data_IF_308314599420
#
_entry.id   IF_308314599420
#
_cell.length_a   1.000
_cell.length_b   1.000
_cell.length_c   1.000
_cell.angle_alpha   90.00
_cell.angle_beta   90.00
_cell.angle_gamma   90.00
#
_symmetry.space_group_name_H-M   'P 1'
#
loop_
_entity.id
_entity.type
_entity.pdbx_description
1 polymer ?
#
# COMPACT_ATOMS: atom_id res chain seq x y z
N UNK A 1 -0.60 -15.08 -18.65
CA UNK A 1 0.09 -14.05 -18.26
C UNK A 1 1.72 -14.12 -18.40
N UNK A 2 2.59 -12.67 -19.27
CA UNK A 2 3.92 -13.07 -19.52
C UNK A 2 4.82 -12.72 -18.47
N UNK A 3 4.11 -12.83 -16.91
CA UNK A 3 4.95 -13.44 -15.73
C UNK A 3 4.15 -13.47 -14.71
N UNK A 4 3.69 -14.62 -15.06
CA UNK A 4 3.29 -15.70 -13.91
C UNK A 4 4.39 -16.54 -13.00
N UNK A 5 5.27 -16.01 -11.90
CA UNK A 5 5.88 -16.67 -11.32
C UNK A 5 5.51 -17.47 -10.76
N UNK A 6 6.06 -18.73 -11.31
CA UNK A 6 6.03 -20.33 -10.69
C UNK A 6 6.84 -20.65 -9.62
N UNK A 7 6.48 -20.60 -8.87
CA UNK A 7 7.58 -21.67 -7.64
C UNK A 7 6.59 -22.50 -6.94
N UNK A 8 6.75 -23.40 -6.23
CA UNK A 8 6.25 -24.69 -5.84
C UNK A 8 5.93 -24.06 -4.36
N UNK A 9 4.61 -24.63 -4.03
CA UNK A 9 3.83 -24.42 -2.30
C UNK A 9 4.92 -23.71 -1.55
N UNK A 10 6.06 -24.96 -1.23
CA UNK A 10 6.72 -24.31 -0.19
C UNK A 10 7.27 -23.64 -0.37
N UNK A 11 8.13 -22.96 -1.57
CA UNK A 11 9.06 -21.88 -1.51
C UNK A 11 8.46 -20.82 -1.82
N UNK A 12 7.00 -20.70 -2.35
CA UNK A 12 6.05 -19.09 -2.25
C UNK A 12 5.93 -19.05 -0.45
N UNK A 13 5.67 -20.25 -0.03
CA UNK A 13 5.71 -20.12 1.53
C UNK A 13 6.79 -19.65 2.11
N UNK A 14 7.74 -19.94 2.12
CA UNK A 14 9.05 -19.45 2.48
C UNK A 14 9.17 -17.91 2.59
N UNK A 15 9.31 -17.68 0.86
CA UNK A 15 9.20 -16.33 0.25
C UNK A 15 8.30 -15.35 0.68
N UNK A 16 7.22 -15.87 1.22
CA UNK A 16 6.97 -14.40 1.59
C UNK A 16 6.58 -14.46 3.16
N UNK A 17 6.73 -15.55 4.17
CA UNK A 17 7.40 -15.13 5.48
C UNK A 17 9.11 -14.55 5.62
N UNK A 18 9.76 -14.94 4.14
CA UNK A 18 11.15 -14.11 4.41
C UNK A 18 10.89 -12.73 4.60
N UNK A 19 9.88 -12.47 3.22
CA UNK A 19 9.51 -10.64 2.83
C UNK A 19 9.04 -10.23 4.02
N UNK A 20 7.67 -10.56 4.96
CA UNK A 20 7.24 -10.49 5.71
C UNK A 20 8.23 -9.70 6.54
N UNK A 21 9.22 -10.79 7.44
CA UNK A 21 10.28 -10.71 8.18
C UNK A 21 11.20 -9.44 8.06
N UNK A 22 11.30 -9.40 6.48
CA UNK A 22 12.19 -7.98 5.96
C UNK A 22 11.60 -7.34 6.21
N UNK A 23 10.31 -6.85 5.78
CA UNK A 23 9.49 -5.80 5.88
C UNK A 23 9.21 -5.35 7.53
N UNK A 24 9.08 -5.73 7.89
CA UNK A 24 8.90 -5.65 9.83
C UNK A 24 9.93 -5.01 10.61
N UNK A 25 11.29 -6.13 10.26
CA UNK A 25 12.49 -5.11 10.64
C UNK A 25 13.14 -3.96 10.34
N UNK A 26 12.88 -3.87 8.62
CA UNK A 26 12.86 -2.56 8.01
C UNK A 26 12.31 -1.34 8.84
N UNK A 27 10.77 -1.49 9.12
CA UNK A 27 10.05 -0.84 9.26
C UNK A 27 10.48 -0.28 11.01
N UNK A 28 10.85 -1.79 11.70
CA UNK A 28 10.98 -0.99 13.08
C UNK A 28 12.14 -0.37 13.48
N UNK A 29 13.49 -0.79 12.53
CA UNK A 29 14.09 0.04 12.86
C UNK A 29 14.18 1.34 12.35
N UNK A 30 13.46 1.67 11.32
CA UNK A 30 13.59 2.89 11.21
C UNK A 30 12.68 3.77 11.81
N UNK A 31 11.16 3.29 12.76
CA UNK A 31 11.14 4.14 13.80
C UNK A 31 11.76 4.14 14.94
N UNK A 32 12.85 3.17 14.96
CA UNK A 32 13.41 3.71 16.22
C UNK A 32 14.12 4.42 15.95
N UNK A 33 14.82 4.58 14.99
CA UNK A 33 15.75 5.60 14.72
C UNK A 33 15.25 7.28 14.64
N UNK A 34 14.11 7.27 14.02
CA UNK A 34 13.57 8.27 14.24
C UNK A 34 12.65 9.07 15.30
N UNK A 35 13.10 8.09 16.02
CA UNK A 35 12.50 8.53 17.46
C UNK A 35 13.33 8.29 18.85
N UNK A 36 14.49 7.65 18.21
CA UNK A 36 15.63 7.89 19.63
C UNK A 36 15.50 8.84 20.67
N UNK A 37 15.05 8.73 21.69
CA UNK A 37 14.94 9.80 22.75
C UNK A 37 13.62 10.07 23.18
N UNK A 38 12.62 9.66 22.41
CA UNK A 38 11.09 9.42 22.71
C UNK A 38 10.92 8.65 24.03
N UNK A 39 9.66 8.52 24.95
CA UNK A 39 9.13 7.60 25.49
C UNK A 39 8.97 6.67 25.00
N UNK A 40 9.03 5.22 25.11
CA UNK A 40 8.26 4.07 24.46
C UNK A 40 6.83 4.23 24.06
N UNK A 41 5.91 4.64 25.17
CA UNK A 41 4.48 5.12 25.08
C UNK A 41 4.44 5.87 23.91
N UNK A 42 4.99 7.04 23.68
CA UNK A 42 5.02 7.75 22.22
C UNK A 42 5.24 7.44 21.09
N UNK A 43 6.72 6.10 21.07
CA UNK A 43 6.98 5.42 19.44
C UNK A 43 5.93 4.75 19.76
N UNK A 44 5.27 3.98 20.31
CA UNK A 44 4.04 2.91 20.03
C UNK A 44 2.66 3.70 19.48
N UNK A 45 2.48 4.77 20.26
CA UNK A 45 1.41 6.04 19.76
C UNK A 45 1.72 6.24 18.67
N UNK A 46 3.16 7.01 18.07
CA UNK A 46 3.06 7.04 16.90
C UNK A 46 3.00 6.03 15.62
N UNK A 47 3.59 4.46 16.17
CA UNK A 47 3.66 3.88 15.04
C UNK A 47 2.18 3.04 14.71
N UNK A 48 1.26 2.91 15.63
CA UNK A 48 -0.27 2.68 15.83
C UNK A 48 -0.89 4.18 14.97
N UNK A 49 -0.40 5.23 15.16
CA UNK A 49 -1.17 6.10 14.36
C UNK A 49 -0.67 5.99 12.91
N UNK A 50 0.43 5.84 12.83
CA UNK A 50 1.32 5.24 11.62
C UNK A 50 0.61 4.59 10.26
N UNK A 51 0.00 3.65 11.07
CA UNK A 51 -0.95 2.36 10.59
C UNK A 51 -2.35 2.36 10.77
N UNK A 52 -3.01 3.18 11.73
CA UNK A 52 -4.65 3.08 11.69
C UNK A 52 -4.94 4.24 10.71
N UNK A 53 -4.46 5.64 10.55
CA UNK A 53 -4.77 6.57 9.59
C UNK A 53 -4.50 6.19 8.23
N UNK A 54 -3.62 5.59 7.43
CA UNK A 54 -3.82 4.86 6.23
C UNK A 54 -4.58 3.93 5.93
N UNK A 55 -4.84 2.73 7.26
CA UNK A 55 -5.86 1.84 7.14
C UNK A 55 -7.28 2.10 7.08
N UNK A 56 -7.97 3.68 7.75
CA UNK A 56 -8.95 4.69 7.41
C UNK A 56 -8.79 4.72 6.00
N UNK A 57 -7.81 5.04 5.57
CA UNK A 57 -7.99 6.00 4.17
C UNK A 57 -8.07 4.57 3.38
N UNK A 58 -7.89 3.22 3.42
CA UNK A 58 -7.76 2.28 2.69
C UNK A 58 -9.30 1.63 2.48
N UNK A 59 -10.31 1.58 3.60
CA UNK A 59 -11.46 1.78 4.21
C UNK A 59 -12.48 2.67 3.65
N UNK A 60 -12.41 3.53 3.52
CA UNK A 60 -13.06 5.21 2.81
C UNK A 60 -12.96 4.87 1.47
N UNK A 61 -11.60 4.60 0.91
CA UNK A 61 -11.41 3.91 -0.41
C UNK A 61 -12.18 3.12 -1.19
N UNK A 62 -12.04 2.09 -0.67
CA UNK A 62 -13.15 0.98 -0.71
C UNK A 62 -14.54 1.07 -0.78
N UNK A 63 -15.14 1.97 0.63
CA UNK A 63 -16.56 2.37 0.57
C UNK A 63 -17.29 3.49 -0.67
N UNK A 64 -15.95 4.37 -0.80
CA UNK A 64 -16.40 5.13 -2.27
C UNK A 64 -16.80 4.57 -3.06
N UNK A 65 -15.96 3.60 -3.20
CA UNK A 65 -16.18 1.95 -4.82
C UNK A 65 -17.19 1.98 -5.28
N UNK A 66 -17.98 1.12 -3.69
CA UNK A 66 -18.87 0.62 -3.33
C UNK A 66 -20.24 1.15 -3.06
N UNK A 67 -19.99 3.02 -2.66
CA UNK A 67 -21.23 4.24 -2.67
C UNK A 67 -21.00 4.21 -4.23
N UNK A 68 -20.06 4.49 -4.93
CA UNK A 68 -20.51 5.05 -6.67
C UNK A 68 -20.76 3.65 -7.38
N UNK A 69 -20.83 2.01 -6.69
CA UNK A 69 -21.75 1.20 -7.56
C UNK A 69 -23.23 1.28 -7.06
N UNK A 70 -23.54 1.53 -6.15
CA UNK A 70 -25.06 1.77 -5.21
C UNK A 70 -25.43 3.04 -5.84
N UNK A 71 -24.80 3.99 -6.26
CA UNK A 71 -25.46 5.09 -6.61
C UNK A 71 -25.61 5.06 -8.34
N UNK A 72 -24.79 4.63 -9.29
CA UNK A 72 -25.24 4.22 -10.23
C UNK A 72 -26.18 3.36 -10.82
N UNK A 73 -26.41 2.11 -10.18
CA UNK A 73 -27.63 1.16 -9.84
C UNK A 73 -29.01 1.92 -9.72
N UNK A 74 -28.78 2.83 -8.60
CA UNK A 74 -29.94 3.62 -8.26
C UNK A 74 -30.50 4.28 -9.85
N UNK A 75 -29.33 4.86 -10.39
CA UNK A 75 -29.66 5.83 -11.92
C UNK A 75 -30.14 4.72 -13.12
N UNK A 76 -30.39 3.51 -12.81
CA UNK A 76 -30.55 2.34 -13.27
C UNK A 76 -29.46 2.54 -14.58
N UNK A 77 -28.13 2.52 -14.50
CA UNK A 77 -27.15 2.64 -15.30
C UNK A 77 -25.93 1.71 -14.47
N UNK A 78 -26.18 0.52 -14.37
CA UNK A 78 -25.00 -0.17 -13.98
C UNK A 78 -24.01 -0.53 -14.93
N UNK A 79 -22.85 -0.61 -13.90
CA UNK A 79 -22.40 -0.72 -15.56
C UNK A 79 -21.54 -0.26 -16.43
N UNK A 80 -22.09 1.21 -16.70
CA UNK A 80 -21.95 1.94 -17.37
C UNK A 80 -20.60 1.98 -18.14
N UNK A 81 -19.78 2.20 -17.14
CA UNK A 81 -17.91 1.97 -17.57
C UNK A 81 -18.04 0.81 -18.24
N UNK A 82 -18.60 -0.15 -18.12
CA UNK A 82 -17.83 -1.46 -19.52
C UNK A 82 -18.28 -0.83 -20.94
N UNK A 83 -19.38 0.06 -21.18
CA UNK A 83 -19.76 1.08 -22.23
C UNK A 83 -18.54 1.89 -22.68
N UNK A 84 -17.87 2.68 -21.61
CA UNK A 84 -17.58 3.73 -21.30
C UNK A 84 -16.32 3.78 -20.87
N UNK A 85 -15.25 2.47 -21.40
CA UNK A 85 -13.88 2.69 -19.97
C UNK A 85 -13.43 4.15 -19.58
N UNK A 86 -13.58 4.90 -20.14
CA UNK A 86 -12.99 6.22 -19.76
C UNK A 86 -13.76 6.54 -18.72
N UNK A 87 -14.73 6.37 -17.94
CA UNK A 87 -15.62 6.74 -17.03
C UNK A 87 -14.91 6.56 -15.74
N UNK A 88 -14.32 5.16 -15.82
CA UNK A 88 -13.85 3.94 -14.69
C UNK A 88 -12.33 5.65 -14.07
N UNK A 89 -12.02 6.32 -14.40
CA UNK A 89 -11.33 7.16 -13.90
C UNK A 89 -11.95 8.69 -13.07
N UNK A 90 -12.83 9.09 -13.29
CA UNK A 90 -13.67 9.85 -12.60
C UNK A 90 -14.58 9.14 -11.92
N UNK A 91 -15.71 7.90 -12.32
CA UNK A 91 -16.54 7.55 -10.79
C UNK A 91 -15.45 6.38 -9.67
N UNK A 92 -14.18 6.04 -10.46
CA UNK A 92 -13.61 5.37 -9.70
C UNK A 92 -12.79 5.60 -8.96
N UNK A 93 -11.26 5.73 -9.59
CA UNK A 93 -10.23 5.88 -9.38
C UNK A 93 -10.00 7.43 -8.44
N UNK A 94 -10.62 8.63 -9.05
CA UNK A 94 -10.49 9.64 -8.25
C UNK A 94 -11.15 10.09 -6.84
N UNK A 95 -12.58 9.17 -6.96
CA UNK A 95 -13.17 9.37 -5.30
C UNK A 95 -12.34 8.38 -4.29
N UNK A 96 -11.88 7.52 -5.03
CA UNK A 96 -11.20 6.57 -4.27
C UNK A 96 -10.05 7.31 -3.53
N UNK A 97 -9.32 8.20 -4.49
CA UNK A 97 -7.70 8.32 -4.40
C UNK A 97 -8.40 9.76 -3.05
N UNK A 98 -9.05 10.70 -3.21
CA UNK A 98 -9.63 11.49 -2.23
C UNK A 98 -10.04 10.61 -0.98
N UNK A 99 -11.03 9.99 -0.78
CA UNK A 99 -10.64 9.27 0.24
C UNK A 99 -9.92 8.59 0.81
N UNK A 100 -9.09 8.04 0.25
CA UNK A 100 -7.29 7.43 0.50
C UNK A 100 -6.98 8.19 1.40
N UNK A 101 -6.41 9.94 1.17
CA UNK A 101 -5.52 11.01 1.32
C UNK A 101 -6.32 11.90 2.04
N UNK A 102 -8.20 11.57 2.80
CA UNK A 102 -8.66 12.63 3.43
C UNK A 102 -8.12 12.15 4.96
N UNK A 103 -8.07 11.15 5.44
CA UNK A 103 -7.77 10.57 6.90
C UNK A 103 -6.21 11.44 6.94
N UNK A 104 -5.39 11.01 6.46
CA UNK A 104 -3.73 12.04 6.66
C UNK A 104 -4.07 13.64 6.16
N UNK A 105 -4.81 14.11 5.93
CA UNK A 105 -4.33 15.66 5.71
C UNK A 105 -5.86 15.74 6.84
N UNK A 106 -6.64 15.38 7.30
CA UNK A 106 -7.50 15.92 8.66
C UNK A 106 -6.20 15.57 9.67
N UNK A 107 -5.52 14.04 9.79
CA UNK A 107 -4.59 14.25 11.22
C UNK A 107 -3.22 15.40 10.56
N UNK A 108 -3.24 15.30 10.06
CA UNK A 108 -2.16 16.47 9.64
C UNK A 108 -3.13 17.95 10.47
N UNK A 109 -3.88 18.22 9.61
CA UNK A 109 -4.31 19.38 9.59
C UNK A 109 -4.73 19.48 11.06
N UNK A 110 -5.28 18.76 11.83
CA UNK A 110 -5.78 18.91 13.43
C UNK A 110 -4.74 18.63 14.29
N UNK A 111 -3.44 18.31 13.86
CA UNK A 111 -1.86 18.01 15.00
C UNK A 111 -1.41 19.10 14.93
N UNK A 112 -0.84 19.53 16.39
CA UNK A 112 -0.24 20.58 16.19
C UNK A 112 1.51 19.51 16.65
N UNK A 113 1.78 19.16 15.51
CA UNK A 113 3.18 18.01 15.90
C UNK A 113 4.50 18.83 16.17
N UNK A 114 5.19 18.06 16.68
CA UNK A 114 6.44 18.06 16.99
C UNK A 114 7.38 17.79 16.46
N UNK A 115 7.27 16.96 15.06
CA UNK A 115 7.76 16.29 13.84
C UNK A 115 7.92 17.03 12.70
N UNK A 116 9.14 17.21 12.57
CA UNK A 116 9.24 17.50 10.76
C UNK A 116 7.88 17.12 9.77
N UNK A 117 7.41 17.71 8.97
CA UNK A 117 6.42 16.95 8.15
C UNK A 117 7.02 15.83 7.08
N UNK A 118 8.52 15.93 6.38
CA UNK A 118 9.24 15.02 6.17
C UNK A 118 9.09 13.52 7.31
N UNK A 119 9.55 13.40 8.20
CA UNK A 119 9.70 12.25 9.16
C UNK A 119 8.58 11.53 8.83
N UNK A 120 7.29 12.21 9.43
CA UNK A 120 5.95 12.37 9.62
C UNK A 120 5.89 11.27 8.16
N UNK A 121 5.55 11.68 7.17
CA UNK A 121 5.21 11.13 5.89
C UNK A 121 6.00 9.79 5.46
N UNK A 122 7.53 9.70 6.23
CA UNK A 122 8.19 8.34 6.24
C UNK A 122 7.57 7.39 6.89
N UNK A 123 7.10 8.00 8.25
CA UNK A 123 6.67 7.11 9.04
C UNK A 123 5.10 5.98 8.77
N UNK A 124 4.22 7.43 7.55
CA UNK A 124 3.11 6.71 7.41
C UNK A 124 3.73 5.86 5.75
N UNK A 125 4.58 5.82 5.30
CA UNK A 125 4.44 5.34 4.33
C UNK A 125 5.22 3.59 4.66
N UNK A 126 6.24 3.91 5.99
CA UNK A 126 6.73 2.42 6.54
C UNK A 126 5.17 1.70 6.74
N UNK A 127 4.39 2.82 7.80
CA UNK A 127 3.27 2.18 7.80
C UNK A 127 2.01 1.47 6.80
N UNK A 128 2.05 1.89 6.13
CA UNK A 128 1.30 1.40 4.74
C UNK A 128 2.32 0.13 4.22
N UNK A 129 3.51 0.52 4.24
CA UNK A 129 4.13 -1.02 4.03
C UNK A 129 3.96 -2.27 4.92
N UNK A 130 3.72 -1.69 6.22
CA UNK A 130 3.54 -2.87 7.62
C UNK A 130 2.26 -3.25 7.28
N UNK A 131 0.69 -2.41 6.45
CA UNK A 131 -0.65 -2.90 6.32
C UNK A 131 0.05 -4.21 5.13
N UNK A 132 0.37 -3.90 4.26
CA UNK A 132 0.88 -5.08 2.97
C UNK A 132 1.22 -6.27 3.70
N UNK A 133 2.28 -5.87 4.59
CA UNK A 133 2.88 -7.08 5.21
C UNK A 133 2.05 -7.92 5.99
N UNK A 134 1.10 -7.62 6.47
CA UNK A 134 0.07 -8.41 7.50
C UNK A 134 -0.72 -9.06 6.09
N UNK A 135 -1.34 -8.06 5.24
CA UNK A 135 -2.25 -8.35 4.37
C UNK A 135 -1.16 -9.82 3.46
N UNK A 136 -0.15 -10.15 3.09
CA UNK A 136 0.76 -10.97 2.68
C UNK A 136 0.74 -12.00 3.71
N UNK A 137 1.05 -12.06 4.83
CA UNK A 137 1.16 -12.89 5.87
C UNK A 137 -0.60 -13.73 5.90
N UNK A 138 -1.14 -13.13 6.21
CA UNK A 138 -2.81 -13.94 5.89
C UNK A 138 -2.93 -14.48 4.87
N UNK A 139 -2.92 -13.33 3.74
CA UNK A 139 -2.52 -14.59 2.34
C UNK A 139 -2.12 -15.86 2.18
N UNK A 140 -1.19 -15.62 2.87
CA UNK A 140 -0.17 -16.90 2.60
C UNK A 140 -0.84 -17.69 3.89
N UNK A 141 -1.01 -17.52 5.47
CA UNK A 141 -1.89 -18.77 6.15
C UNK A 141 -2.97 -19.02 5.44
N UNK A 142 -3.88 -18.21 4.19
CA UNK A 142 -5.29 -18.53 3.49
C UNK A 142 -5.09 -19.60 2.63
N UNK A 143 -3.14 -19.85 2.63
CA UNK A 143 -2.96 -21.17 1.15
C UNK A 143 -3.30 -19.92 -0.36
N UNK A 144 -3.47 -18.23 -0.31
CA UNK A 144 -3.97 -18.04 -1.50
C UNK A 144 -2.85 -17.88 -2.22
N UNK A 145 -3.19 -18.86 -3.75
CA UNK A 145 -2.28 -18.78 -4.74
C UNK A 145 -1.80 -17.74 -5.42
N UNK A 146 -2.76 -16.20 -5.54
CA UNK A 146 -2.19 -15.66 -6.18
C UNK A 146 -1.41 -14.40 -5.01
N UNK A 147 -0.91 -14.88 -3.70
CA UNK A 147 -0.50 -14.21 -2.71
C UNK A 147 1.08 -13.27 -3.48
N UNK A 148 1.43 -14.17 -4.28
CA UNK A 148 2.50 -13.41 -4.66
C UNK A 148 2.66 -11.94 -5.22
N UNK A 149 1.43 -11.62 -6.13
CA UNK A 149 1.09 -10.16 -6.06
C UNK A 149 1.61 -9.16 -4.98
N UNK A 150 1.05 -9.47 -3.73
CA UNK A 150 1.12 -8.91 -2.62
C UNK A 150 2.45 -9.07 -2.07
N UNK A 151 3.34 -10.45 -2.49
CA UNK A 151 4.62 -10.27 -1.92
C UNK A 151 5.30 -9.33 -3.00
N UNK A 152 5.21 -9.36 -4.09
CA UNK A 152 6.09 -8.67 -5.13
C UNK A 152 5.88 -6.72 -4.56
N UNK A 153 4.34 -6.22 -3.93
CA UNK A 153 4.59 -5.31 -3.11
C UNK A 153 4.82 -4.62 -1.91
N UNK A 154 5.36 -5.87 -1.63
CA UNK A 154 5.76 -6.03 0.16
C UNK A 154 7.88 -6.09 -0.13
N UNK A 155 8.02 -7.21 -1.28
CA UNK A 155 9.32 -7.49 -1.21
C UNK A 155 10.28 -6.25 -2.23
N UNK A 156 9.62 -5.41 -3.38
CA UNK A 156 10.46 -4.59 -3.62
C UNK A 156 10.35 -3.01 -3.11
N UNK A 157 10.09 -2.69 -2.40
CA UNK A 157 9.86 -1.61 -1.32
C UNK A 157 10.76 -2.02 -0.02
N UNK A 158 10.59 -3.44 0.05
CA UNK A 158 11.11 -4.11 1.75
C UNK A 158 12.65 -3.99 1.27
N UNK A 159 13.12 -4.26 0.02
CA UNK A 159 14.08 -4.20 -0.72
C UNK A 159 15.09 -3.06 0.02
N UNK A 160 14.59 -2.38 -0.97
CA UNK A 160 14.89 -0.73 -1.16
C UNK A 160 15.13 0.02 0.55
N UNK A 161 14.61 -0.53 1.28
CA UNK A 161 14.28 0.32 2.63
C UNK A 161 15.46 -0.46 2.98
N UNK A 162 15.75 -1.25 3.03
CA UNK A 162 16.56 -2.08 3.67
C UNK A 162 18.08 -1.18 3.13
N UNK A 163 18.26 -1.34 1.42
CA UNK A 163 19.19 -1.08 0.89
C UNK A 163 19.47 -0.06 2.01
N UNK A 164 18.69 1.36 1.55
CA UNK A 164 18.68 2.67 2.20
C UNK A 164 19.32 2.60 3.38
N UNK A 165 18.90 1.46 4.59
CA UNK A 165 19.03 1.52 5.79
C UNK A 165 20.74 1.11 5.96
N UNK A 166 21.16 0.28 5.25
CA UNK A 166 22.60 -0.24 5.21
C UNK A 166 23.68 1.01 4.90
N UNK A 167 22.96 1.39 3.61
CA UNK A 167 23.74 2.96 3.42
C UNK A 167 23.31 4.04 3.99
N UNK A 168 22.63 3.98 5.30
CA UNK A 168 22.70 5.23 6.15
C UNK A 168 22.03 6.24 5.30
N UNK A 169 20.88 6.23 4.53
CA UNK A 169 20.69 7.13 3.86
C UNK A 169 19.12 7.31 4.15
N UNK A 170 18.86 6.47 5.29
CA UNK A 170 17.43 6.91 5.68
C UNK A 170 17.19 8.35 6.75
N UNK A 171 18.04 8.90 6.97
CA UNK A 171 18.02 9.97 7.77
C UNK A 171 17.91 11.29 6.40
N UNK A 172 17.85 11.70 5.08
CA UNK A 172 17.72 12.13 4.65
C UNK A 172 16.13 11.70 3.78
N UNK A 173 15.26 12.34 4.64
CA UNK A 173 13.84 12.54 3.85
C UNK A 173 13.83 12.58 2.30
N UNK A 174 14.31 13.42 1.82
CA UNK A 174 14.29 13.13 0.01
C UNK A 174 14.81 12.35 -0.80
N UNK A 175 16.02 11.56 -0.35
CA UNK A 175 16.47 10.58 -0.86
C UNK A 175 16.43 9.30 -0.43
N UNK A 176 15.36 9.03 0.67
CA UNK A 176 14.57 8.23 1.19
C UNK A 176 13.10 7.95 0.37
N UNK A 177 12.23 9.30 0.31
CA UNK A 177 10.79 9.04 -0.74
C UNK A 177 10.98 8.95 -1.91
N UNK A 178 12.44 9.52 -2.61
CA UNK A 178 12.56 9.22 -4.19
C UNK A 178 13.17 7.25 -4.27
N UNK A 179 13.88 6.83 -3.41
CA UNK A 179 14.24 5.27 -3.23
C UNK A 179 12.78 4.26 -3.08
N UNK A 180 12.03 4.95 -1.88
CA UNK A 180 11.00 4.30 -2.08
C UNK A 180 9.55 4.52 -3.10
N UNK A 181 9.77 5.93 -3.33
CA UNK A 181 8.28 6.03 -4.29
C UNK A 181 9.07 5.08 -5.82
N UNK A 182 10.51 5.08 -6.46
CA UNK A 182 10.84 4.54 -7.12
C UNK A 182 10.56 2.67 -7.15
N UNK A 183 10.99 2.26 -5.88
CA UNK A 183 10.70 1.04 -5.88
C UNK A 183 9.20 0.59 -5.63
N UNK A 184 8.42 1.39 -5.39
CA UNK A 184 6.84 1.37 -5.03
C UNK A 184 6.02 1.61 -6.63
N UNK A 185 6.46 2.21 -7.26
CA UNK A 185 6.13 1.87 -8.77
C UNK A 185 6.41 0.75 -9.73
N UNK A 186 7.09 0.39 -9.45
CA UNK A 186 6.96 -1.15 -10.37
C UNK A 186 6.18 -2.77 -10.13
N UNK A 187 6.38 -2.41 -8.56
CA UNK A 187 4.74 -3.33 -8.63
C UNK A 187 3.52 -2.35 -8.69
N UNK A 188 3.28 -1.54 -8.52
CA UNK A 188 2.13 -0.75 -9.03
C UNK A 188 1.93 -0.65 -10.14
N UNK A 189 2.92 -0.84 -11.26
CA UNK A 189 2.77 -0.86 -12.32
C UNK A 189 2.48 -2.24 -13.10
N UNK A 190 2.42 -3.07 -12.11
CA UNK A 190 2.67 -4.76 -12.57
C UNK A 190 1.09 -5.45 -12.13
N UNK A 191 0.68 -4.21 -10.71
CA UNK A 191 -0.66 -4.65 -10.23
C UNK A 191 -1.83 -4.07 -11.68
N UNK A 192 -1.65 -2.89 -12.01
CA UNK A 192 -2.15 -2.31 -13.27
C UNK A 192 -1.99 -3.25 -14.59
N UNK A 193 -1.45 -3.60 -14.44
CA UNK A 193 -1.51 -4.75 -15.85
C UNK A 193 -2.24 -5.61 -15.77
N UNK A 194 -1.79 -6.19 -14.21
CA UNK A 194 -3.06 -7.36 -13.93
C UNK A 194 -4.14 -7.00 -14.06
N UNK A 195 -5.06 -5.96 -13.63
CA UNK A 195 -6.25 -5.37 -13.48
C UNK A 195 -6.53 -5.58 -14.62
N UNK A 196 -6.10 -4.62 -15.52
CA UNK A 196 -6.23 -4.37 -16.95
C UNK A 196 -6.65 -5.59 -17.47
N UNK A 197 -5.65 -6.88 -17.56
CA UNK A 197 -5.70 -8.36 -17.82
C UNK A 197 -6.81 -9.05 -17.38
N UNK A 198 -7.14 -8.43 -16.05
CA UNK A 198 -8.45 -9.39 -15.41
C UNK A 198 -9.53 -8.58 -16.19
N UNK A 199 -9.39 -7.64 -16.27
CA UNK A 199 -10.77 -6.51 -16.77
C UNK A 199 -11.46 -6.94 -18.50
N UNK A 200 -10.54 -7.21 -19.26
CA UNK A 200 -10.25 -7.75 -20.31
C UNK A 200 -10.94 -9.00 -20.71
N UNK A 201 -10.67 -9.98 -19.56
CA UNK A 201 -11.49 -11.07 -19.30
C UNK A 201 -12.77 -11.02 -19.74
N UNK A 202 -13.29 -9.82 -18.70
CA UNK A 202 -14.87 -9.72 -18.32
C UNK A 202 -15.38 -9.00 -19.50
N UNK A 203 -14.66 -7.78 -20.18
CA UNK A 203 -15.19 -7.77 -21.05
C UNK A 203 -14.83 -7.87 -22.37
N UNK A 204 -16.14 -8.47 -22.97
CA UNK A 204 -16.45 -8.75 -24.32
C UNK A 204 -15.35 -7.78 -25.37
N UNK A 205 -14.55 -7.91 -25.79
CA UNK A 205 -14.01 -7.67 -26.72
C UNK A 205 -14.67 -7.53 -28.49
N UNK A 206 -15.35 -6.87 -28.45
CA UNK A 206 -16.18 -6.08 -29.70
C UNK A 206 -14.97 -6.31 -31.07
#
# INVERSE_FOLDING_TARGET
>A
GLFMVQYSEVEGIVLNLLTVLLSFYTVIKNTLLHTAGMKRQAVCRHLAMAVLVPALGMVLAVTSAVANAIFLDSLHSPMSWYTHSSLVLPLYFLPSLFALAAPLYIFTACKSNKLCDGIQAQMYCNGIQMIWSVLLLLATIAGIRSAYILMLVVLIPGLANFLLLLCKRNQSVPVWLCGFLASALFPAFYTIYLSILFMQVFIPVT
#
